data_IF_089856241955
#
_entry.id   IF_089856241955
#
_cell.length_a   1.000
_cell.length_b   1.000
_cell.length_c   1.000
_cell.angle_alpha   90.00
_cell.angle_beta   90.00
_cell.angle_gamma   90.00
#
_symmetry.space_group_name_H-M   'P 1'
#
loop_
_entity.id
_entity.type
_entity.pdbx_description
1 polymer ?
#
# COMPACT_ATOMS: atom_id res chain seq x y z
N UNK A 1 30.67 -1.44 9.60
CA UNK A 1 29.61 -1.66 10.40
C UNK A 1 28.82 -1.85 9.81
N UNK A 2 28.37 -3.18 9.99
CA UNK A 2 27.45 -4.41 8.92
C UNK A 2 25.86 -3.91 9.45
N UNK A 3 25.33 -3.49 7.98
CA UNK A 3 23.77 -3.05 8.12
C UNK A 3 23.37 -4.62 8.28
N UNK A 4 22.44 -4.85 9.40
CA UNK A 4 21.75 -5.88 9.80
C UNK A 4 20.92 -5.61 8.57
N UNK A 5 20.69 -6.70 7.52
CA UNK A 5 19.52 -7.08 6.60
C UNK A 5 18.34 -6.79 7.57
N UNK A 6 17.36 -6.24 7.63
CA UNK A 6 16.13 -6.03 8.39
C UNK A 6 15.12 -7.29 7.74
N UNK A 7 14.71 -8.09 8.17
CA UNK A 7 14.12 -9.29 7.76
C UNK A 7 12.75 -9.01 7.40
N UNK A 8 12.37 -8.47 5.83
CA UNK A 8 10.77 -8.69 5.91
C UNK A 8 10.24 -9.13 5.64
N UNK A 9 9.44 -10.30 6.15
CA UNK A 9 7.99 -11.05 6.10
C UNK A 9 7.38 -10.15 5.20
N UNK A 10 7.22 -11.26 4.18
CA UNK A 10 5.68 -10.91 2.78
C UNK A 10 5.14 -11.60 3.45
N UNK A 11 3.67 -10.59 3.71
CA UNK A 11 2.25 -10.77 4.30
C UNK A 11 1.59 -11.79 2.88
N UNK A 12 0.98 -10.77 1.78
CA UNK A 12 0.35 -10.66 0.71
C UNK A 12 0.58 -9.97 0.00
N UNK A 13 -0.25 -10.45 -1.34
CA UNK A 13 0.17 -9.58 -2.61
C UNK A 13 -1.45 -8.85 -2.83
N UNK A 14 -1.48 -7.72 -2.96
CA UNK A 14 -2.85 -6.74 -3.42
C UNK A 14 -3.18 -5.66 -4.01
N UNK A 15 -4.05 -5.10 -5.06
CA UNK A 15 -3.90 -4.33 -5.62
C UNK A 15 -4.41 -2.74 -5.34
N UNK A 16 -4.47 -2.07 -5.55
CA UNK A 16 -4.28 -0.17 -5.00
C UNK A 16 -5.83 -0.72 -5.40
N UNK A 17 -6.62 -0.07 -4.76
CA UNK A 17 -8.18 0.55 -4.93
C UNK A 17 -8.10 1.86 -5.36
N UNK A 18 -8.71 2.35 -5.62
CA UNK A 18 -9.64 3.98 -6.01
C UNK A 18 -8.05 5.20 -6.80
N UNK A 19 -7.30 3.89 -7.04
CA UNK A 19 -5.82 4.63 -7.72
C UNK A 19 -6.47 6.01 -8.39
N UNK A 20 -6.91 5.54 -9.65
CA UNK A 20 -7.94 7.00 -10.66
C UNK A 20 -8.44 7.80 -9.65
N UNK A 21 -8.80 7.91 -8.68
CA UNK A 21 -9.71 8.95 -7.98
C UNK A 21 -8.73 10.18 -7.31
N UNK A 22 -7.38 9.80 -6.69
CA UNK A 22 -6.40 10.85 -6.01
C UNK A 22 -5.68 10.77 -6.93
N UNK A 23 -4.35 10.58 -6.52
CA UNK A 23 -3.00 11.87 -6.41
C UNK A 23 -1.62 10.79 -7.57
N UNK A 24 -2.38 9.48 -7.93
CA UNK A 24 -1.90 7.96 -8.69
C UNK A 24 -1.64 9.00 -10.25
N UNK A 25 -2.89 9.45 -10.78
CA UNK A 25 -2.30 10.00 -12.15
C UNK A 25 -1.43 11.19 -12.03
N UNK A 26 -1.56 11.54 -11.01
CA UNK A 26 0.05 12.74 -11.07
C UNK A 26 1.29 12.72 -10.61
N UNK A 27 1.28 11.56 -10.05
CA UNK A 27 2.63 10.58 -10.20
C UNK A 27 3.52 9.99 -10.58
N UNK A 28 2.09 9.19 -11.45
CA UNK A 28 2.53 7.98 -12.17
C UNK A 28 3.99 7.66 -12.42
N UNK A 29 4.68 8.75 -13.80
CA UNK A 29 5.87 9.08 -14.15
C UNK A 29 6.87 8.49 -13.29
N UNK A 30 6.68 8.77 -12.04
CA UNK A 30 7.44 8.66 -11.23
C UNK A 30 7.84 7.57 -10.21
N UNK A 31 6.45 6.60 -10.33
CA UNK A 31 6.43 5.20 -9.67
C UNK A 31 7.26 4.57 -10.65
N UNK A 32 8.03 3.13 -9.78
CA UNK A 32 8.73 1.99 -9.99
C UNK A 32 8.39 1.09 -9.39
N UNK A 33 8.61 -0.38 -10.09
CA UNK A 33 8.47 -1.24 -9.03
C UNK A 33 9.96 -1.55 -8.10
N UNK A 34 9.62 -1.76 -6.94
CA UNK A 34 10.65 -1.90 -6.19
C UNK A 34 10.48 -0.44 -5.62
N UNK A 35 9.67 0.58 -6.01
CA UNK A 35 9.51 1.65 -4.63
C UNK A 35 8.57 1.23 -3.18
N UNK A 36 9.27 1.82 -1.98
CA UNK A 36 9.04 1.37 -1.07
C UNK A 36 7.57 2.40 -1.01
N UNK A 37 6.29 2.01 -0.02
CA UNK A 37 5.18 2.97 -0.13
C UNK A 37 4.49 2.55 1.88
N UNK A 38 4.04 3.57 1.72
CA UNK A 38 3.60 3.90 3.38
C UNK A 38 2.38 3.42 3.24
N UNK A 39 2.05 2.48 4.36
CA UNK A 39 0.20 2.11 5.03
C UNK A 39 -0.13 3.28 5.83
N UNK A 40 -1.07 4.08 5.60
CA UNK A 40 -1.71 4.70 6.80
C UNK A 40 -2.65 4.47 7.26
N UNK A 41 -3.35 4.49 8.07
CA UNK A 41 -4.58 3.82 8.98
C UNK A 41 -5.31 4.87 8.97
N UNK A 42 -6.71 4.83 8.68
CA UNK A 42 -7.68 5.60 8.88
C UNK A 42 -9.17 5.35 9.55
N UNK A 43 -8.69 5.19 10.93
CA UNK A 43 -9.92 4.59 11.91
C UNK A 43 -11.22 5.21 11.62
N UNK A 44 -11.09 6.46 11.25
CA UNK A 44 -11.84 7.35 11.31
C UNK A 44 -13.09 7.26 10.00
N UNK A 45 -12.30 6.95 8.80
CA UNK A 45 -13.21 6.46 7.74
C UNK A 45 -14.62 5.96 8.22
N UNK A 46 -15.42 7.14 7.00
CA UNK A 46 -17.07 7.54 7.42
C UNK A 46 -17.45 6.26 6.49
N UNK A 47 -16.57 5.31 5.55
CA UNK A 47 -17.33 3.87 4.55
C UNK A 47 -16.50 3.18 5.26
N UNK A 48 -15.25 3.06 6.19
CA UNK A 48 -14.46 1.67 6.66
C UNK A 48 -13.44 1.90 7.45
N UNK A 49 -14.05 1.54 8.72
CA UNK A 49 -13.17 2.12 9.82
C UNK A 49 -11.48 1.39 9.62
N UNK A 50 -11.57 -0.42 8.90
CA UNK A 50 -10.57 -0.95 8.29
C UNK A 50 -9.99 -0.39 7.19
N UNK A 51 -10.11 1.20 7.12
CA UNK A 51 -9.36 1.41 5.61
C UNK A 51 -7.32 2.13 5.94
N UNK A 52 -6.71 1.19 5.15
CA UNK A 52 -5.50 1.25 5.16
C UNK A 52 -5.36 2.16 4.13
N UNK A 53 -4.72 3.37 3.65
CA UNK A 53 -4.37 4.54 3.08
C UNK A 53 -3.17 4.15 2.43
N UNK A 54 -2.76 4.12 0.65
CA UNK A 54 -1.21 3.87 0.38
C UNK A 54 -1.26 4.89 0.22
N UNK A 55 0.06 5.67 0.17
CA UNK A 55 0.77 6.48 0.08
C UNK A 55 2.20 6.45 -0.76
N UNK A 56 2.66 7.59 -1.36
CA UNK A 56 4.27 7.60 -1.89
C UNK A 56 4.85 9.07 -1.97
N UNK A 57 5.48 8.96 -1.12
CA UNK A 57 6.46 10.07 -0.47
C UNK A 57 5.22 11.62 0.08
N UNK A 58 3.97 10.97 0.77
CA UNK A 58 2.99 11.80 1.02
C UNK A 58 1.92 11.94 -0.06
N UNK A 59 2.37 11.39 -1.60
CA UNK A 59 1.42 11.20 -2.20
C UNK A 59 -0.10 10.06 -2.32
N UNK A 60 -1.28 10.81 -1.70
CA UNK A 60 -2.30 9.32 -1.60
C UNK A 60 -2.24 8.83 -2.70
N UNK A 61 -1.70 7.32 -3.30
CA UNK A 61 -2.58 6.74 -4.31
C UNK A 61 -3.37 6.06 -4.11
N UNK A 62 -3.85 5.79 -3.04
CA UNK A 62 -5.17 5.15 -3.11
C UNK A 62 -5.34 3.97 -1.55
N UNK A 63 -6.10 3.01 -1.65
CA UNK A 63 -6.28 2.37 -0.63
C UNK A 63 -5.78 0.78 -0.64
N UNK A 64 -5.60 0.11 0.80
CA UNK A 64 -6.16 -1.54 0.43
C UNK A 64 -7.30 -1.67 0.29
N UNK A 65 -7.48 -2.51 -0.63
CA UNK A 65 -9.20 -2.98 -0.93
C UNK A 65 -9.96 -3.26 0.59
N UNK A 66 -11.24 -3.41 0.64
CA UNK A 66 -12.01 -3.58 1.40
C UNK A 66 -11.67 -5.27 1.97
N UNK A 67 -11.82 -5.92 0.96
CA UNK A 67 -11.33 -7.77 1.23
C UNK A 67 -10.77 -7.98 1.43
N UNK A 68 -9.26 -7.10 1.86
CA UNK A 68 -7.80 -7.71 1.56
C UNK A 68 -7.30 -6.76 3.07
N UNK A 69 -8.05 -5.70 3.28
CA UNK A 69 -7.44 -4.43 4.45
C UNK A 69 -7.45 -5.10 5.89
N UNK A 70 -8.36 -5.82 6.10
CA UNK A 70 -8.72 -6.38 7.79
C UNK A 70 -7.19 -7.08 8.33
N UNK A 71 -6.77 -8.06 7.81
CA UNK A 71 -5.59 -8.58 8.33
C UNK A 71 -4.38 -6.87 8.48
N UNK A 72 -4.56 -6.35 7.35
CA UNK A 72 -2.97 -4.89 7.59
C UNK A 72 -3.77 -3.96 8.20
N UNK A 73 -4.86 -4.12 9.17
CA UNK A 73 -5.83 -2.81 9.63
C UNK A 73 -5.45 -3.24 10.95
N UNK A 74 -5.66 -4.73 11.74
CA UNK A 74 -5.37 -5.10 12.77
C UNK A 74 -3.58 -5.19 12.96
N UNK A 75 -3.04 -5.29 12.10
CA UNK A 75 -1.39 -5.40 12.40
C UNK A 75 -0.82 -3.87 12.64
N UNK A 76 -1.30 -2.81 11.90
CA UNK A 76 -1.60 -1.42 12.01
C UNK A 76 -1.92 -0.96 13.47
N UNK A 77 -2.86 -1.45 13.88
CA UNK A 77 -3.96 -1.53 14.85
C UNK A 77 -3.12 -1.61 16.44
N UNK A 78 -2.42 -2.77 16.00
CA UNK A 78 -1.41 -3.35 17.15
C UNK A 78 -0.05 -2.44 17.25
N UNK A 79 0.20 -1.54 16.31
CA UNK A 79 1.85 -0.57 16.31
C UNK A 79 2.69 -1.51 15.58
N UNK A 80 2.43 -2.42 14.98
CA UNK A 80 3.18 -3.09 14.15
C UNK A 80 3.79 -2.53 12.80
N UNK A 81 4.86 -2.62 12.43
CA UNK A 81 5.17 -2.10 10.96
C UNK A 81 5.22 -2.68 9.75
N UNK A 82 3.98 -2.39 9.36
CA UNK A 82 3.89 -2.83 8.09
C UNK A 82 4.44 -1.50 6.76
N UNK A 83 4.55 -2.25 5.83
CA UNK A 83 4.99 -1.23 4.69
C UNK A 83 4.68 -2.07 3.86
N UNK A 84 4.24 -1.25 2.16
CA UNK A 84 4.28 -2.03 1.04
C UNK A 84 5.19 -1.41 -0.27
N UNK A 85 5.15 -2.28 -1.22
CA UNK A 85 6.54 -2.06 -2.19
C UNK A 85 5.41 -2.55 -3.47
N UNK A 86 5.86 -1.17 -4.59
CA UNK A 86 5.19 -1.77 -5.83
C UNK A 86 5.61 -3.17 -6.54
N UNK A 87 4.78 -4.24 -6.70
CA UNK A 87 5.08 -5.52 -7.57
C UNK A 87 5.31 -5.15 -9.14
N UNK A 88 4.04 -4.21 -9.56
CA UNK A 88 3.82 -4.11 -10.91
C UNK A 88 2.76 -3.06 -11.06
N UNK A 89 3.03 -2.47 -12.46
CA UNK A 89 2.66 -1.36 -12.81
C UNK A 89 1.93 -1.13 -14.21
N UNK A 90 0.67 -1.62 -14.37
CA UNK A 90 0.45 -1.38 -15.94
C UNK A 90 -0.72 -0.36 -16.38
N UNK A 91 -0.57 -0.07 -17.32
CA UNK A 91 -1.10 1.63 -18.13
C UNK A 91 -2.34 0.89 -18.84
N UNK A 92 -2.83 -0.06 -18.55
CA UNK A 92 -3.90 -0.86 -19.16
C UNK A 92 -5.44 0.04 -18.58
N UNK A 93 -6.31 0.18 -19.15
CA UNK A 93 -7.71 0.57 -18.84
C UNK A 93 -8.68 -0.11 -17.98
N UNK A 94 -8.19 -1.32 -17.08
CA UNK A 94 -8.51 -1.13 -16.30
C UNK A 94 -7.99 -1.02 -14.87
N UNK A 95 -8.70 -0.06 -14.06
CA UNK A 95 -8.27 0.68 -12.77
C UNK A 95 -7.34 0.04 -11.83
N UNK A 96 -8.05 -1.17 -11.64
CA UNK A 96 -7.98 -2.43 -10.42
C UNK A 96 -6.20 -2.73 -10.58
N UNK A 97 -6.35 -2.82 -12.40
CA UNK A 97 -4.80 -3.79 -12.35
C UNK A 97 -3.23 -2.90 -12.60
N UNK A 98 -3.57 -1.46 -12.42
CA UNK A 98 -2.64 -0.25 -12.42
C UNK A 98 -1.54 -0.01 -11.51
N UNK A 99 -1.64 -1.11 -10.18
CA UNK A 99 -0.64 -1.11 -9.79
C UNK A 99 -1.40 -2.58 -8.59
N UNK A 100 0.04 -3.20 -8.33
CA UNK A 100 0.27 -4.10 -7.69
C UNK A 100 1.44 -4.07 -6.66
N UNK A 101 0.96 -4.59 -4.63
CA UNK A 101 1.65 -4.25 -3.99
C UNK A 101 2.04 -5.65 -3.33
N UNK A 102 3.10 -5.46 -2.82
CA UNK A 102 3.31 -6.43 -1.68
C UNK A 102 3.01 -5.70 -0.58
N UNK A 103 2.86 -6.56 0.76
CA UNK A 103 3.23 -6.09 2.32
C UNK A 103 3.52 -6.89 2.61
N UNK A 104 4.54 -5.96 3.63
CA UNK A 104 5.46 -6.41 4.38
C UNK A 104 6.01 -6.28 5.77
N UNK A 105 5.94 -6.94 6.70
CA UNK A 105 5.89 -6.99 8.39
C UNK A 105 7.32 -6.77 8.69
N UNK A 106 7.81 -5.57 9.44
CA UNK A 106 9.02 -5.70 10.02
C UNK A 106 8.93 -6.29 11.32
N UNK A 107 9.53 -7.32 11.45
CA UNK A 107 9.60 -7.72 13.13
C UNK A 107 10.46 -6.75 14.09
#
# INVERSE_FOLDING_TARGET
MAVRAQRLIELHHSPVAGFQYHQGETVWSMLQTGMSLDLVREPDNAFDACAVRVDWQGHKLGYVPRTDNVFTCHLLDHGERVSAKILTLQTGNNPWDRIEIALFLAP
#
